data_IF_333935608308
#
_entry.id   IF_333935608308
#
_cell.length_a   1.000
_cell.length_b   1.000
_cell.length_c   1.000
_cell.angle_alpha   90.00
_cell.angle_beta   90.00
_cell.angle_gamma   90.00
#
_symmetry.space_group_name_H-M   'P 1'
#
loop_
_entity.id
_entity.type
_entity.pdbx_description
1 polymer ?
#
# COMPACT_ATOMS: atom_id res chain seq x y z
N UNK A 1 -29.08 1.95 25.27
CA UNK A 1 -29.88 2.49 24.53
C UNK A 1 -28.57 4.25 25.10
N UNK A 2 -27.85 4.00 23.71
CA UNK A 2 -27.46 5.50 23.87
C UNK A 2 -27.49 5.49 21.73
N UNK A 3 -28.89 6.17 21.84
CA UNK A 3 -29.11 6.65 20.17
C UNK A 3 -28.52 7.67 19.82
N UNK A 4 -27.50 7.80 18.24
CA UNK A 4 -28.02 9.03 17.34
C UNK A 4 -28.21 8.41 16.12
N UNK A 5 -29.14 8.15 15.63
CA UNK A 5 -29.86 8.35 14.76
C UNK A 5 -30.12 9.93 14.23
N UNK A 6 -29.02 10.46 13.34
CA UNK A 6 -29.65 11.40 12.09
C UNK A 6 -28.69 12.12 10.95
N UNK A 7 -29.03 11.32 10.08
CA UNK A 7 -28.23 12.18 8.46
C UNK A 7 -27.23 12.59 8.41
N UNK A 8 -26.55 11.65 7.87
CA UNK A 8 -25.55 12.56 6.49
C UNK A 8 -26.24 11.94 5.08
N UNK A 9 -26.42 12.85 4.32
CA UNK A 9 -27.00 12.61 2.70
C UNK A 9 -27.37 11.64 1.58
N UNK A 10 -28.08 11.68 0.88
CA UNK A 10 -27.56 11.15 -0.46
C UNK A 10 -26.30 11.18 -1.06
N UNK A 11 -25.80 12.89 -1.09
CA UNK A 11 -24.59 12.95 -1.84
C UNK A 11 -23.63 12.37 -1.14
N UNK A 12 -23.43 11.24 -0.15
CA UNK A 12 -22.11 10.62 0.23
C UNK A 12 -22.23 8.78 0.11
N UNK A 13 -23.77 8.55 -0.45
CA UNK A 13 -23.67 7.21 -1.39
C UNK A 13 -23.42 7.92 -2.57
N UNK A 14 -23.06 8.69 -3.23
CA UNK A 14 -23.15 8.44 -4.69
C UNK A 14 -21.83 9.11 -4.97
N UNK A 15 -20.51 9.06 -3.98
CA UNK A 15 -19.20 9.07 -4.02
C UNK A 15 -18.54 7.93 -3.72
N UNK A 16 -19.17 6.91 -3.43
CA UNK A 16 -19.09 4.97 -3.44
C UNK A 16 -18.92 4.77 -5.26
N UNK A 17 -19.43 5.39 -6.07
CA UNK A 17 -19.55 5.38 -6.88
C UNK A 17 -17.97 4.22 -7.56
N UNK A 18 -18.02 3.40 -7.32
CA UNK A 18 -17.04 2.59 -8.39
C UNK A 18 -15.29 2.72 -7.96
N UNK A 19 -14.61 2.27 -6.90
CA UNK A 19 -13.37 2.02 -6.92
C UNK A 19 -13.05 0.99 -8.81
N UNK A 20 -11.97 0.75 -8.92
CA UNK A 20 -11.39 0.58 -10.54
C UNK A 20 -11.11 -0.60 -10.17
N UNK A 21 -11.88 -1.77 -11.23
CA UNK A 21 -11.46 -2.99 -11.75
C UNK A 21 -10.38 -3.49 -11.53
N UNK A 22 -9.01 -2.48 -12.10
CA UNK A 22 -7.65 -2.77 -12.35
C UNK A 22 -7.36 -2.48 -11.10
N UNK A 23 -6.35 -3.28 -11.08
CA UNK A 23 -5.53 -4.25 -10.24
C UNK A 23 -3.91 -3.76 -11.04
N UNK A 24 -2.68 -2.98 -9.93
CA UNK A 24 -1.50 -2.87 -10.53
C UNK A 24 -0.59 -4.34 -9.79
N UNK A 25 0.29 -5.12 -9.94
CA UNK A 25 0.93 -5.87 -8.91
C UNK A 25 2.53 -5.24 -9.58
N UNK A 26 3.44 -4.84 -8.66
CA UNK A 26 4.78 -4.04 -8.66
C UNK A 26 5.35 -5.16 -7.87
N UNK A 27 6.52 -5.57 -7.97
CA UNK A 27 7.58 -6.95 -7.48
C UNK A 27 8.69 -5.98 -7.02
N UNK A 28 9.62 -7.02 -6.57
CA UNK A 28 11.31 -6.65 -6.16
C UNK A 28 11.62 -4.98 -6.25
N UNK A 29 11.21 -4.29 -5.09
CA UNK A 29 12.00 -2.88 -5.12
C UNK A 29 13.51 -3.21 -4.52
N UNK A 30 13.89 -4.14 -3.95
CA UNK A 30 14.98 -3.97 -3.19
C UNK A 30 15.90 -2.87 -3.18
N UNK A 31 15.40 -1.93 -2.04
CA UNK A 31 15.74 -0.67 -1.54
C UNK A 31 16.14 0.50 -2.63
N UNK A 32 15.53 -0.03 -3.97
CA UNK A 32 15.86 0.98 -5.37
C UNK A 32 14.56 1.91 -4.97
N UNK A 33 14.69 3.21 -4.23
CA UNK A 33 14.34 4.13 -4.08
C UNK A 33 13.42 4.99 -5.15
N UNK A 34 14.81 5.45 -5.88
CA UNK A 34 14.90 6.03 -6.92
C UNK A 34 13.90 5.41 -8.16
N UNK A 35 13.87 4.02 -8.89
CA UNK A 35 12.89 3.39 -9.40
C UNK A 35 11.87 3.03 -9.11
N UNK A 36 11.25 2.91 -7.58
CA UNK A 36 10.15 3.26 -7.17
C UNK A 36 9.47 4.28 -7.41
N UNK A 37 10.14 5.30 -7.29
CA UNK A 37 9.40 6.61 -7.30
C UNK A 37 9.28 6.68 -9.07
N UNK A 38 10.32 6.08 -9.92
CA UNK A 38 9.76 6.77 -11.31
C UNK A 38 8.91 5.45 -11.49
N UNK A 39 8.69 4.12 -11.22
CA UNK A 39 7.53 3.40 -11.68
C UNK A 39 6.51 4.27 -10.71
N UNK A 40 6.35 4.64 -9.93
CA UNK A 40 5.15 5.44 -9.76
C UNK A 40 4.23 6.45 -10.41
N UNK A 41 5.27 6.87 -10.57
CA UNK A 41 5.31 8.53 -11.75
C UNK A 41 4.39 7.79 -12.70
N UNK A 42 5.33 7.08 -13.04
CA UNK A 42 4.75 6.42 -14.66
C UNK A 42 3.60 5.45 -14.54
N UNK A 43 3.23 4.97 -13.66
CA UNK A 43 1.84 4.34 -13.12
C UNK A 43 0.68 5.44 -13.19
N UNK A 44 0.93 6.73 -12.61
CA UNK A 44 -0.21 7.98 -12.46
C UNK A 44 -0.03 8.55 -13.94
N UNK A 45 0.64 8.58 -14.38
CA UNK A 45 0.91 8.92 -15.90
C UNK A 45 -0.20 8.02 -16.60
N UNK A 46 0.12 6.78 -16.38
CA UNK A 46 -0.44 5.35 -17.24
C UNK A 46 -2.00 5.46 -17.22
N UNK A 47 -2.72 5.40 -16.12
CA UNK A 47 -4.21 5.57 -15.68
C UNK A 47 -4.82 6.36 -15.45
N UNK A 48 -3.96 7.60 -16.00
CA UNK A 48 -4.34 8.77 -15.98
C UNK A 48 -4.35 9.75 -14.94
N UNK A 49 -3.69 9.69 -14.50
CA UNK A 49 -3.26 10.74 -12.92
C UNK A 49 -3.46 10.15 -11.79
N UNK A 50 -3.30 10.91 -10.34
CA UNK A 50 -3.04 10.45 -8.91
C UNK A 50 -4.69 10.32 -8.83
N UNK A 51 -6.15 10.86 -9.11
CA UNK A 51 -7.25 10.36 -8.85
C UNK A 51 -7.34 8.60 -9.17
N UNK A 52 -7.40 8.07 -10.54
CA UNK A 52 -7.07 6.87 -11.35
C UNK A 52 -6.51 6.19 -10.44
N UNK A 53 -5.27 6.50 -9.82
CA UNK A 53 -4.35 5.75 -9.48
C UNK A 53 -4.80 5.26 -7.63
N UNK A 54 -5.11 6.66 -7.35
CA UNK A 54 -5.66 6.30 -5.69
C UNK A 54 -7.07 5.14 -6.06
N UNK A 55 -7.43 5.53 -6.88
CA UNK A 55 -8.81 4.40 -7.32
C UNK A 55 -8.27 2.82 -7.44
N UNK A 56 -7.27 2.51 -7.75
CA UNK A 56 -6.94 1.40 -8.78
C UNK A 56 -5.89 0.75 -7.35
N UNK A 57 -6.30 -0.87 -7.57
CA UNK A 57 -5.90 -1.43 -6.11
C UNK A 57 -4.24 -2.18 -6.16
N UNK A 58 -3.48 -1.81 -5.56
CA UNK A 58 -2.09 -1.76 -5.98
C UNK A 58 -1.66 -3.36 -4.97
N UNK A 59 -0.74 -4.15 -5.04
CA UNK A 59 -0.17 -5.57 -4.55
C UNK A 59 1.34 -5.47 -5.11
N UNK A 60 2.10 -4.81 -3.69
CA UNK A 60 3.09 -5.48 -3.64
C UNK A 60 3.53 -6.73 -3.60
N UNK A 61 4.31 -7.27 -4.01
CA UNK A 61 4.39 -9.12 -4.27
C UNK A 61 6.00 -8.84 -3.35
N UNK A 62 6.09 -7.94 -2.86
CA UNK A 62 7.32 -8.55 -1.58
C UNK A 62 8.91 -8.09 -2.71
N UNK A 63 9.40 -8.46 -1.58
CA UNK A 63 11.29 -8.09 -1.96
C UNK A 63 11.51 -6.77 -1.94
N UNK A 64 10.86 -5.88 -0.53
CA UNK A 64 11.24 -4.50 -0.70
C UNK A 64 12.92 -4.13 -0.17
N UNK A 65 13.51 -5.36 0.77
CA UNK A 65 14.61 -4.53 1.26
C UNK A 65 15.96 -5.62 0.52
N UNK A 66 17.43 -5.48 0.85
CA UNK A 66 18.42 -5.73 0.10
C UNK A 66 18.50 -5.25 -1.16
N UNK A 67 20.12 -5.50 -1.25
CA UNK A 67 20.76 -5.10 -2.97
C UNK A 67 20.91 -3.81 -2.99
N UNK A 68 19.83 -3.06 -2.84
CA UNK A 68 19.83 -1.26 -3.04
C UNK A 68 20.12 -0.85 -1.72
N UNK A 69 20.97 0.33 -1.86
CA UNK A 69 21.27 1.12 -0.67
C UNK A 69 19.97 1.67 0.04
N UNK A 70 18.38 1.87 -0.10
CA UNK A 70 17.67 3.21 0.16
C UNK A 70 16.81 1.92 0.88
N UNK A 71 16.74 0.56 1.42
CA UNK A 71 15.47 0.06 1.74
C UNK A 71 14.99 0.92 2.84
N UNK A 72 15.46 1.58 3.68
CA UNK A 72 14.44 2.67 5.08
C UNK A 72 13.72 3.65 3.97
N UNK A 73 14.24 3.80 3.08
CA UNK A 73 13.29 4.99 2.42
C UNK A 73 12.13 4.70 1.33
N UNK A 74 12.47 3.35 1.08
CA UNK A 74 11.31 2.24 0.44
C UNK A 74 10.43 2.12 1.55
N UNK A 75 10.45 1.65 2.66
CA UNK A 75 10.07 1.47 4.06
C UNK A 75 9.30 2.01 4.83
N UNK A 76 9.56 3.54 4.51
CA UNK A 76 9.06 4.71 5.03
C UNK A 76 8.05 4.96 3.96
N UNK A 77 8.01 4.62 2.58
CA UNK A 77 7.07 5.32 1.49
C UNK A 77 6.12 4.61 1.60
N UNK A 78 6.64 3.27 1.85
CA UNK A 78 5.05 2.05 1.25
C UNK A 78 4.65 2.28 2.97
N UNK A 79 5.18 2.39 4.22
CA UNK A 79 3.94 2.75 5.23
C UNK A 79 3.08 4.23 4.97
N UNK A 80 4.03 5.10 4.70
CA UNK A 80 3.44 6.98 3.79
C UNK A 80 1.98 6.28 3.02
N UNK A 81 2.10 5.15 2.33
CA UNK A 81 1.29 4.60 0.72
C UNK A 81 0.18 4.10 1.43
N UNK A 82 0.15 3.23 2.60
CA UNK A 82 -0.66 2.45 3.19
C UNK A 82 -1.39 3.05 3.96
N UNK A 83 -0.90 4.34 5.08
CA UNK A 83 -1.75 5.29 5.60
C UNK A 83 -2.51 6.19 4.77
N UNK A 84 -2.20 6.32 3.61
CA UNK A 84 -2.88 7.77 2.07
C UNK A 84 -4.27 6.55 2.08
N UNK A 85 -3.68 5.06 1.66
CA UNK A 85 -5.32 3.90 1.38
C UNK A 85 -5.70 3.44 2.18
N UNK A 86 -5.85 4.15 3.85
CA UNK A 86 -6.41 3.34 4.83
C UNK A 86 -8.12 4.49 4.62
N UNK A 87 -7.94 5.83 4.01
CA UNK A 87 -9.21 6.86 3.77
C UNK A 87 -9.77 6.12 2.64
N UNK A 88 -11.79 6.12 3.06
CA UNK A 88 -12.27 5.27 2.39
C UNK A 88 -12.75 5.63 0.84
N UNK A 89 -11.95 6.95 0.33
CA UNK A 89 -12.32 7.13 -0.73
C UNK A 89 -10.84 6.76 -1.59
N UNK A 90 -10.00 5.27 -1.04
CA UNK A 90 -8.97 4.93 -1.76
C UNK A 90 -9.09 3.18 -2.06
N UNK A 91 -8.83 3.04 -3.11
CA UNK A 91 -8.44 1.53 -3.26
C UNK A 91 -7.38 1.00 -2.31
N UNK A 92 -7.48 0.16 -1.47
CA UNK A 92 -6.55 -0.40 -0.68
C UNK A 92 -5.16 -1.02 -1.72
N UNK A 93 -4.08 -0.82 -0.67
CA UNK A 93 -2.87 -1.33 -1.14
C UNK A 93 -2.47 -2.54 -0.25
N UNK A 94 -2.22 -3.63 -0.54
CA UNK A 94 -1.83 -5.00 0.03
C UNK A 94 0.22 -5.16 -0.17
N UNK A 95 0.51 -5.59 0.54
CA UNK A 95 2.21 -5.85 0.25
C UNK A 95 1.86 -7.10 1.22
N UNK A 96 2.21 -8.01 0.33
CA UNK A 96 3.00 -9.06 0.54
C UNK A 96 4.58 -9.07 1.31
N UNK A 97 4.79 -10.29 2.14
CA UNK A 97 6.01 -10.09 2.47
C UNK A 97 6.94 -11.48 1.69
N UNK A 98 7.92 -11.09 1.46
CA UNK A 98 8.92 -11.18 0.36
C UNK A 98 9.87 -12.21 0.57
N UNK A 99 10.86 -13.37 0.70
CA UNK A 99 11.95 -13.92 1.61
C UNK A 99 12.64 -13.10 1.99
N UNK A 100 13.14 -12.21 1.23
CA UNK A 100 14.29 -11.33 1.75
C UNK A 100 13.44 -10.24 2.80
N UNK A 101 12.07 -10.15 3.01
CA UNK A 101 11.73 -9.40 4.11
C UNK A 101 11.38 -10.26 5.04
N UNK A 102 11.10 -11.53 5.01
CA UNK A 102 10.97 -12.49 6.33
C UNK A 102 12.04 -12.44 7.06
N UNK A 103 12.98 -13.14 6.11
CA UNK A 103 14.93 -12.84 6.69
C UNK A 103 15.17 -11.60 7.21
N UNK A 104 14.77 -10.45 7.23
CA UNK A 104 15.22 -9.04 7.86
C UNK A 104 14.29 -9.24 9.08
N UNK A 105 13.23 -9.43 8.80
CA UNK A 105 11.75 -9.40 10.10
C UNK A 105 12.25 -10.56 10.68
N UNK A 106 12.89 -11.77 10.53
CA UNK A 106 13.21 -12.61 11.72
C UNK A 106 14.31 -12.13 12.66
N UNK A 107 15.28 -11.52 11.04
CA UNK A 107 16.99 -11.04 11.87
C UNK A 107 16.38 -10.12 13.15
N UNK A 108 15.38 -9.32 12.80
CA UNK A 108 14.81 -8.04 13.99
C UNK A 108 13.98 -8.65 14.75
N UNK A 109 13.87 -9.70 15.27
CA UNK A 109 12.87 -10.43 15.93
C UNK A 109 11.67 -10.18 15.96
N UNK A 110 11.06 -9.42 14.64
CA UNK A 110 9.40 -9.42 14.14
C UNK A 110 8.73 -10.90 13.63
N UNK A 111 8.95 -11.94 13.87
CA UNK A 111 8.14 -13.06 13.62
C UNK A 111 7.83 -13.48 15.11
N UNK A 112 6.46 -14.18 14.82
CA UNK A 112 6.16 -14.34 16.31
C UNK A 112 6.68 -16.21 16.51
N UNK A 113 7.44 -15.93 17.74
CA UNK A 113 7.86 -17.06 18.53
C UNK A 113 6.59 -18.07 18.89
N UNK A 114 6.45 -19.20 18.20
CA UNK A 114 5.81 -20.00 19.15
C UNK A 114 5.76 -20.16 20.70
N UNK A 115 4.90 -19.91 21.39
CA UNK A 115 5.05 -20.03 22.94
C UNK A 115 5.00 -18.35 23.65
N UNK A 116 5.36 -17.32 23.14
CA UNK A 116 4.78 -16.32 23.71
C UNK A 116 3.90 -16.04 24.45
N UNK A 117 3.72 -16.01 25.94
CA UNK A 117 2.22 -15.63 26.08
C UNK A 117 1.75 -14.22 25.72
#
# INVERSE_FOLDING_TARGET
QVACQQSRGAADSEICSKLSERVVCVSDVHGNFSALQALWAALEQHLGGAVELRRTTVIFLGDYCDRGPDTRQVLDWLISLQEERAHVSCAPAHFLLGNHDLGFAAFLGCLPVDGAP
#
